data_IF_384356354670
#
_entry.id   IF_384356354670
#
_cell.length_a   1.000
_cell.length_b   1.000
_cell.length_c   1.000
_cell.angle_alpha   90.00
_cell.angle_beta   90.00
_cell.angle_gamma   90.00
#
_symmetry.space_group_name_H-M   'P 1'
#
loop_
_entity.id
_entity.type
_entity.pdbx_description
1 polymer ?
#
# COMPACT_ATOMS: atom_id res chain seq x y z
N UNK A 1 -10.97 -2.77 14.07
CA UNK A 1 -10.00 -2.58 13.00
C UNK A 1 -11.03 -2.58 11.65
N UNK A 2 -11.15 -1.83 11.34
CA UNK A 2 -12.14 -1.52 9.60
C UNK A 2 -10.90 -1.11 8.58
N UNK A 3 -10.91 -1.84 7.18
CA UNK A 3 -10.52 -1.96 6.21
C UNK A 3 -11.11 -0.94 5.13
N UNK A 4 -10.66 0.30 4.75
CA UNK A 4 -11.31 1.02 4.31
C UNK A 4 -11.23 1.33 2.79
N UNK A 5 -11.37 1.67 1.96
CA UNK A 5 -10.99 2.19 0.06
C UNK A 5 -10.21 3.56 0.46
N UNK A 6 -9.85 4.25 0.38
CA UNK A 6 -9.13 5.38 0.18
C UNK A 6 -9.65 6.18 -1.48
N UNK A 7 -11.10 6.78 -1.32
CA UNK A 7 -11.16 7.78 -2.25
C UNK A 7 -10.26 8.95 -2.81
N UNK A 8 -10.23 8.98 -4.85
CA UNK A 8 -9.87 9.75 -4.78
C UNK A 8 -10.44 11.65 -4.80
N UNK A 9 -10.35 11.72 -3.71
CA UNK A 9 -10.90 12.66 -2.82
C UNK A 9 -9.72 13.46 -1.90
N UNK A 10 -9.59 14.73 -2.78
CA UNK A 10 -7.81 15.47 -2.17
C UNK A 10 -7.91 15.22 -0.78
N UNK A 11 -8.62 15.36 0.03
CA UNK A 11 -8.66 15.77 1.71
C UNK A 11 -7.93 14.41 2.25
N UNK A 12 -8.86 13.62 1.78
CA UNK A 12 -8.50 12.12 2.25
C UNK A 12 -7.86 11.78 1.96
N UNK A 13 -6.50 12.17 0.67
CA UNK A 13 -5.57 11.27 -0.26
C UNK A 13 -4.69 12.70 0.85
N UNK A 14 -5.03 13.75 1.17
CA UNK A 14 -3.63 14.58 2.38
C UNK A 14 -3.54 13.88 3.67
N UNK A 15 -5.03 13.21 3.93
CA UNK A 15 -4.83 13.05 5.27
C UNK A 15 -4.03 11.26 5.18
N UNK A 16 -4.39 10.22 4.14
CA UNK A 16 -3.59 9.28 3.79
C UNK A 16 -1.27 10.11 3.83
N UNK A 17 -1.78 10.68 3.07
CA UNK A 17 -0.12 10.98 2.45
C UNK A 17 0.77 11.73 3.96
N UNK A 18 0.18 12.53 4.72
CA UNK A 18 0.56 13.23 5.83
C UNK A 18 0.57 11.94 7.03
N UNK A 19 -0.65 11.41 7.28
CA UNK A 19 -0.50 9.94 8.39
C UNK A 19 -0.26 8.90 8.60
N UNK A 20 0.30 8.18 7.25
CA UNK A 20 0.34 6.71 6.76
C UNK A 20 1.56 6.48 5.52
N UNK A 21 1.77 7.87 4.48
CA UNK A 21 2.91 7.52 3.41
C UNK A 21 4.18 8.30 3.84
N UNK A 22 4.16 8.94 4.20
CA UNK A 22 5.23 9.66 4.60
C UNK A 22 5.80 9.40 5.88
N UNK A 23 4.99 8.85 7.06
CA UNK A 23 5.59 8.12 8.22
C UNK A 23 6.37 6.70 7.87
N UNK A 24 5.50 5.93 6.49
CA UNK A 24 5.73 4.82 5.71
C UNK A 24 7.59 4.80 5.27
N UNK A 25 7.51 6.06 4.42
CA UNK A 25 8.57 6.32 3.46
C UNK A 25 9.66 6.75 4.60
N UNK A 26 9.77 7.53 5.80
CA UNK A 26 11.01 8.17 6.62
C UNK A 26 11.24 6.68 7.47
N UNK A 27 10.75 5.78 7.68
CA UNK A 27 10.61 4.24 8.30
C UNK A 27 11.16 3.49 7.55
N UNK A 28 10.94 3.41 6.47
CA UNK A 28 11.61 3.08 5.38
C UNK A 28 13.20 3.31 4.45
N UNK A 29 13.38 4.78 4.66
CA UNK A 29 14.75 5.20 4.09
C UNK A 29 15.58 5.09 5.27
N UNK A 30 15.12 4.46 6.33
CA UNK A 30 16.13 4.04 7.71
C UNK A 30 16.71 3.17 7.33
N UNK A 31 15.92 1.75 6.69
CA UNK A 31 16.36 0.26 6.48
C UNK A 31 16.85 -0.01 4.96
N UNK A 32 16.44 1.18 3.91
CA UNK A 32 17.12 0.94 2.64
C UNK A 32 17.12 2.45 2.01
N UNK A 33 18.40 2.42 1.80
CA UNK A 33 18.97 3.76 1.27
C UNK A 33 18.51 4.15 -0.33
N UNK A 34 17.69 3.64 -0.73
CA UNK A 34 16.98 3.74 -1.72
C UNK A 34 15.89 4.56 -2.27
N UNK A 35 15.05 4.46 -0.70
CA UNK A 35 14.13 5.13 -0.31
C UNK A 35 14.24 6.49 0.11
N UNK A 36 14.82 7.62 0.05
CA UNK A 36 15.91 9.00 0.88
C UNK A 36 14.01 9.67 -0.17
N UNK A 37 13.96 10.46 0.43
CA UNK A 37 12.61 11.83 0.35
C UNK A 37 13.28 13.13 -0.49
N UNK A 38 12.74 13.57 -1.21
CA UNK A 38 13.45 14.42 -2.18
C UNK A 38 13.56 16.11 -1.13
N UNK A 39 14.83 16.83 -0.84
CA UNK A 39 14.47 17.94 -0.02
C UNK A 39 13.56 19.42 -0.22
N UNK A 40 14.05 19.41 -1.76
CA UNK A 40 13.76 20.60 -2.45
C UNK A 40 12.50 20.56 -2.83
N UNK A 41 11.27 19.72 -2.22
CA UNK A 41 10.04 19.58 -2.86
C UNK A 41 9.25 19.81 -1.23
N UNK A 42 7.53 20.38 -2.37
CA UNK A 42 6.50 20.25 -0.91
C UNK A 42 6.30 18.59 -1.25
N UNK A 43 6.78 17.90 -0.80
CA UNK A 43 6.46 15.95 -0.57
C UNK A 43 5.46 15.82 -0.19
N UNK A 44 4.16 17.10 0.54
CA UNK A 44 2.67 16.53 0.59
C UNK A 44 1.95 17.13 -0.73
N UNK A 45 2.02 18.09 -1.20
CA UNK A 45 1.78 18.47 -2.46
C UNK A 45 1.71 17.84 -3.55
N UNK A 46 2.85 17.44 -3.64
CA UNK A 46 3.07 16.95 -4.61
C UNK A 46 2.82 15.04 -4.46
N UNK A 47 2.82 14.68 -3.77
CA UNK A 47 2.59 13.24 -3.32
C UNK A 47 1.02 13.31 -3.44
N UNK A 48 0.28 14.22 -2.95
CA UNK A 48 -1.14 14.49 -3.43
C UNK A 48 -1.58 14.15 -4.62
N UNK A 49 -1.36 15.23 -5.27
CA UNK A 49 -1.60 15.69 -6.78
C UNK A 49 -1.28 14.26 -7.84
N UNK A 50 -0.18 13.40 -7.46
CA UNK A 50 0.05 12.25 -7.88
C UNK A 50 -0.85 10.93 -7.54
N UNK A 51 -1.36 10.83 -6.50
CA UNK A 51 -1.99 9.76 -5.97
C UNK A 51 -3.68 10.04 -5.94
N UNK A 52 -3.43 11.20 -6.33
CA UNK A 52 -5.25 11.54 -6.74
C UNK A 52 -5.52 11.11 -8.14
N UNK A 53 -4.51 11.92 -8.84
CA UNK A 53 -4.48 11.05 -10.69
C UNK A 53 -4.53 9.69 -10.59
N UNK A 54 -3.74 8.71 -9.79
CA UNK A 54 -3.68 7.34 -9.44
C UNK A 54 -5.09 6.72 -9.24
N UNK A 55 -5.64 7.31 -8.37
CA UNK A 55 -6.53 6.86 -7.75
C UNK A 55 -8.14 7.40 -8.53
N UNK A 56 -8.06 8.03 -9.57
CA UNK A 56 -9.26 7.65 -11.00
C UNK A 56 -9.08 6.79 -11.78
N UNK A 57 -7.75 6.02 -12.21
CA UNK A 57 -7.22 4.38 -12.62
C UNK A 57 -8.45 3.02 -11.83
N UNK A 58 -8.91 2.80 -12.18
CA UNK A 58 -10.24 1.30 -12.02
C UNK A 58 -8.95 0.79 -11.64
N UNK A 59 -7.75 0.41 -12.02
CA UNK A 59 -6.84 -0.69 -11.82
C UNK A 59 -5.70 -0.34 -10.26
N UNK A 60 -4.86 0.42 -10.06
CA UNK A 60 -5.01 1.33 -8.63
C UNK A 60 -6.20 1.61 -7.88
N UNK A 61 -5.83 0.68 -6.75
CA UNK A 61 -6.19 1.37 -5.50
C UNK A 61 -5.47 1.53 -3.95
N UNK A 62 -5.69 1.77 -3.32
CA UNK A 62 -5.30 2.21 -1.64
C UNK A 62 -6.38 1.37 -0.43
N UNK A 63 -5.74 0.56 -0.17
CA UNK A 63 -6.36 0.25 1.22
C UNK A 63 -6.13 0.24 2.66
N UNK A 64 -6.71 1.34 3.31
CA UNK A 64 -6.95 2.00 4.69
C UNK A 64 -7.19 1.30 5.80
N UNK A 65 -6.64 0.55 6.77
CA UNK A 65 -6.86 0.32 7.75
C UNK A 65 -7.10 1.37 8.91
N UNK A 66 -8.50 1.74 9.59
CA UNK A 66 -8.55 2.59 10.42
C UNK A 66 -9.09 1.53 11.84
N UNK A 67 -8.42 2.51 12.62
CA UNK A 67 -8.66 2.40 14.03
C UNK A 67 -9.92 2.87 15.29
N UNK A 68 -11.10 2.52 15.35
CA UNK A 68 -12.49 3.54 15.75
C UNK A 68 -11.85 3.74 17.30
N UNK A 69 -12.58 4.97 18.03
CA UNK A 69 -12.29 4.40 19.41
C UNK A 69 -12.65 3.50 20.05
N UNK A 70 -11.81 3.29 21.52
CA UNK A 70 -12.76 2.44 22.33
C UNK A 70 -13.50 2.38 23.00
N UNK A 71 -14.63 3.25 23.23
CA UNK A 71 -15.45 3.72 23.92
C UNK A 71 -16.76 4.88 23.30
N UNK A 72 -17.54 3.96 22.96
CA UNK A 72 -18.71 5.08 22.29
C UNK A 72 -19.28 4.45 20.86
N UNK A 73 -20.41 3.86 21.62
CA UNK A 73 -21.61 3.87 20.06
C UNK A 73 -20.97 3.08 18.92
N UNK A 74 -21.30 2.50 18.44
CA UNK A 74 -21.69 1.85 16.13
C UNK A 74 -22.18 2.64 16.14
N UNK A 75 -22.16 3.79 15.83
CA UNK A 75 -23.29 4.31 14.58
C UNK A 75 -23.85 3.50 13.88
N UNK A 76 -24.94 3.56 13.16
CA UNK A 76 -25.38 2.20 12.03
C UNK A 76 -25.00 2.77 11.07
N UNK A 77 -24.53 4.43 10.92
CA UNK A 77 -24.17 5.37 9.91
C UNK A 77 -22.37 5.29 9.81
N UNK A 78 -21.44 4.38 10.27
CA UNK A 78 -20.18 4.50 10.20
C UNK A 78 -19.83 4.35 8.83
N UNK A 79 -20.34 3.00 8.14
CA UNK A 79 -20.02 3.05 6.76
C UNK A 79 -20.18 4.11 5.46
N UNK A 80 -20.46 5.48 6.04
CA UNK A 80 -20.58 6.40 4.89
C UNK A 80 -19.92 7.32 5.71
N UNK A 81 -19.19 7.93 6.33
CA UNK A 81 -18.19 9.11 6.77
C UNK A 81 -16.79 8.89 6.01
N UNK A 82 -16.57 9.26 5.38
CA UNK A 82 -15.02 10.12 4.18
C UNK A 82 -14.52 9.87 5.19
N UNK A 83 -13.14 9.05 4.97
CA UNK A 83 -11.45 9.01 5.05
C UNK A 83 -10.93 10.54 5.51
N UNK A 84 -11.83 11.20 4.84
CA UNK A 84 -10.89 12.66 5.18
C UNK A 84 -11.51 13.01 6.58
N UNK A 85 -12.73 12.62 7.01
CA UNK A 85 -13.63 12.98 7.51
C UNK A 85 -13.78 12.25 9.47
N UNK A 86 -13.31 11.00 9.02
CA UNK A 86 -13.64 10.17 10.20
C UNK A 86 -12.60 10.47 11.43
N UNK A 87 -13.49 10.26 12.57
CA UNK A 87 -12.41 10.14 13.80
C UNK A 87 -11.61 9.23 13.97
N UNK A 88 -11.79 7.81 13.25
CA UNK A 88 -10.56 6.69 13.67
C UNK A 88 -9.19 7.36 13.10
N UNK A 89 -8.14 6.61 13.43
CA UNK A 89 -7.14 6.53 13.49
C UNK A 89 -6.65 6.34 12.01
N UNK A 90 -5.67 6.26 11.45
CA UNK A 90 -5.82 5.77 10.41
C UNK A 90 -3.59 4.77 10.99
N UNK A 91 -3.72 3.74 10.75
CA UNK A 91 -2.88 2.72 11.15
C UNK A 91 -1.95 2.03 10.36
N UNK A 92 -2.65 1.46 9.04
CA UNK A 92 -2.07 0.87 7.94
C UNK A 92 -2.50 1.01 6.79
N UNK A 93 -1.49 0.32 5.52
CA UNK A 93 -2.33 0.75 4.39
C UNK A 93 -1.51 -0.68 3.57
N UNK A 94 -2.56 -0.51 2.91
CA UNK A 94 -1.90 -1.64 1.53
C UNK A 94 -1.99 -0.81 0.19
N UNK A 95 -1.24 -0.30 -0.81
CA UNK A 95 -1.36 0.30 -2.49
C UNK A 95 -1.38 -1.67 -3.59
N UNK A 96 -2.41 -1.43 -4.30
CA UNK A 96 -2.52 -2.24 -5.41
C UNK A 96 -2.50 -1.88 -6.95
N UNK A 97 -2.42 -2.65 -8.04
CA UNK A 97 -2.16 -2.19 -9.24
C UNK A 97 -2.84 -3.28 -10.16
N UNK A 98 -3.46 -3.74 -10.95
CA UNK A 98 -3.82 -4.26 -11.83
C UNK A 98 -2.75 -4.37 -13.13
N UNK A 99 -1.81 -5.45 -13.24
CA UNK A 99 -1.48 -5.85 -14.22
C UNK A 99 -1.87 -7.47 -15.29
N UNK A 100 -2.43 -6.38 -16.27
CA UNK A 100 -3.06 -7.06 -17.15
C UNK A 100 -2.06 -7.93 -18.27
N UNK A 101 -2.50 -8.97 -18.40
CA UNK A 101 -1.16 -9.71 -19.67
C UNK A 101 -1.72 -9.07 -21.11
N UNK A 102 -0.13 -8.58 -21.64
CA UNK A 102 -0.95 -8.42 -23.06
C UNK A 102 -1.03 -9.57 -23.90
N UNK A 103 -2.10 -9.49 -24.37
CA UNK A 103 -2.27 -10.24 -25.17
C UNK A 103 -1.43 -11.83 -26.01
N UNK A 104 -0.26 -10.76 -26.55
CA UNK A 104 0.96 -12.14 -26.93
C UNK A 104 1.66 -12.70 -26.06
N UNK A 105 1.25 -12.76 -24.85
CA UNK A 105 2.13 -13.28 -23.91
C UNK A 105 0.55 -14.45 -22.73
N UNK A 106 1.40 -15.92 -22.59
CA UNK A 106 0.53 -16.61 -21.66
C UNK A 106 0.82 -16.35 -20.74
N UNK A 107 0.34 -15.63 -20.15
CA UNK A 107 0.55 -15.30 -18.39
C UNK A 107 -0.30 -14.82 -18.02
N UNK A 108 -1.25 -15.32 -16.73
CA UNK A 108 -2.43 -14.87 -15.79
C UNK A 108 -2.11 -13.35 -15.88
N UNK A 109 -2.99 -12.57 -15.09
CA UNK A 109 -3.25 -11.50 -14.89
C UNK A 109 -2.82 -11.88 -13.19
N UNK A 110 -2.35 -10.45 -13.09
CA UNK A 110 -1.70 -10.27 -11.71
C UNK A 110 -2.17 -9.05 -11.01
N UNK A 111 -2.52 -9.14 -9.84
CA UNK A 111 -2.39 -7.68 -8.69
C UNK A 111 -1.11 -7.27 -8.35
N UNK A 112 -0.29 -6.33 -8.55
CA UNK A 112 0.97 -5.55 -7.96
C UNK A 112 0.13 -5.49 -6.72
N UNK A 113 1.13 -5.73 -5.26
CA UNK A 113 1.35 -4.87 -4.10
C UNK A 113 2.24 -4.02 -4.45
N UNK A 114 1.68 -2.88 -4.27
CA UNK A 114 3.02 -1.82 -4.40
C UNK A 114 3.64 -1.80 -3.04
N UNK A 115 2.91 -0.81 -2.26
CA UNK A 115 3.67 -0.41 -0.57
C UNK A 115 2.37 -0.95 0.77
N UNK A 116 3.27 -1.41 1.64
CA UNK A 116 2.47 -1.93 2.48
C UNK A 116 3.44 -1.48 3.83
N UNK A 117 2.44 -1.03 5.01
CA UNK A 117 2.76 -0.30 6.05
C UNK A 117 1.92 -0.65 7.09
N UNK A 118 1.89 -0.62 8.10
CA UNK A 118 1.51 -0.51 9.71
C UNK A 118 2.50 0.26 10.24
N UNK A 119 1.44 0.85 11.01
CA UNK A 119 2.75 1.70 12.47
C UNK A 119 2.90 1.11 13.37
N UNK A 120 4.22 1.09 13.94
CA UNK A 120 4.85 0.60 14.76
C UNK A 120 4.24 0.06 16.53
N UNK A 121 2.89 1.29 16.46
CA UNK A 121 2.22 0.47 17.75
C UNK A 121 1.13 -0.75 17.34
N UNK A 122 1.06 -0.74 15.87
CA UNK A 122 0.45 -1.92 15.94
C UNK A 122 0.72 -3.26 15.00
N UNK A 123 2.26 -3.04 14.98
CA UNK A 123 2.61 -4.59 14.44
C UNK A 123 2.69 -5.39 15.33
N UNK A 124 3.07 -6.67 14.87
CA UNK A 124 2.42 -8.12 15.40
C UNK A 124 1.17 -8.31 15.94
N UNK A 125 0.10 -7.37 15.59
CA UNK A 125 -1.21 -7.48 15.61
C UNK A 125 -1.95 -8.60 14.84
N UNK A 126 -1.31 -8.67 13.67
CA UNK A 126 -2.04 -9.12 12.75
C UNK A 126 -2.36 -8.42 11.22
N UNK A 127 -2.24 -7.33 11.72
CA UNK A 127 -3.22 -6.16 10.64
C UNK A 127 -2.07 -6.14 9.12
N UNK A 128 -0.74 -6.59 9.14
CA UNK A 128 -0.34 -6.85 7.92
C UNK A 128 -0.59 -8.24 7.46
N UNK A 129 -1.02 -8.83 7.79
CA UNK A 129 -1.89 -10.21 7.10
C UNK A 129 -3.26 -9.74 6.49
N UNK A 130 -3.82 -8.75 7.17
CA UNK A 130 -5.34 -8.40 6.80
C UNK A 130 -5.31 -7.81 6.00
N UNK A 131 -4.26 -6.76 5.55
CA UNK A 131 -4.36 -6.22 4.26
C UNK A 131 -4.02 -6.62 3.17
N UNK A 132 -2.70 -7.48 3.38
CA UNK A 132 -2.54 -8.58 2.11
C UNK A 132 -3.74 -9.40 1.86
N UNK A 133 -4.41 -9.87 2.80
CA UNK A 133 -6.10 -11.00 2.84
C UNK A 133 -6.91 -9.91 1.53
N UNK A 134 -7.03 -8.41 2.06
CA UNK A 134 -7.83 -7.25 1.18
C UNK A 134 -7.27 -7.64 -0.13
N UNK A 135 -5.58 -7.32 -0.37
CA UNK A 135 -4.96 -7.40 -2.18
C UNK A 135 -5.41 -8.78 -2.31
N UNK A 136 -5.58 -9.70 -1.97
CA UNK A 136 -5.79 -10.89 -2.42
C UNK A 136 -7.54 -11.31 -2.76
N UNK A 137 -8.00 -10.48 -1.71
CA UNK A 137 -9.56 -10.50 -2.06
C UNK A 137 -9.60 -9.67 -3.72
N UNK A 138 -9.44 -8.59 -3.67
CA UNK A 138 -9.26 -7.54 -4.71
C UNK A 138 -8.71 -8.56 -6.14
N UNK A 139 -7.12 -9.13 -5.85
CA UNK A 139 -6.77 -9.91 -7.27
C UNK A 139 -7.97 -10.83 -7.63
N UNK A 140 -8.93 -11.59 -6.73
CA UNK A 140 -10.34 -12.44 -7.07
C UNK A 140 -11.18 -11.65 -7.60
N UNK A 141 -11.83 -10.86 -6.77
CA UNK A 141 -12.80 -9.93 -7.62
C UNK A 141 -12.34 -9.39 -9.13
N UNK A 142 -10.90 -8.59 -9.66
CA UNK A 142 -10.56 -8.26 -10.50
C UNK A 142 -9.75 -9.49 -11.79
N UNK A 143 -10.22 -10.93 -11.58
CA UNK A 143 -9.51 -12.09 -12.32
C UNK A 143 -8.43 -12.26 -11.99
N UNK A 144 -7.76 -11.82 -11.31
CA UNK A 144 -6.33 -11.74 -11.57
C UNK A 144 -6.13 -13.29 -10.79
N UNK A 145 -5.41 -14.15 -11.40
CA UNK A 145 -4.78 -15.33 -10.85
C UNK A 145 -3.25 -15.18 -9.88
N UNK A 146 -2.33 -14.64 -9.95
CA UNK A 146 -1.41 -14.38 -9.49
C UNK A 146 -1.50 -12.77 -8.05
N UNK A 147 -1.16 -12.51 -7.22
CA UNK A 147 -0.50 -11.67 -6.32
C UNK A 147 0.43 -11.42 -6.17
N UNK A 148 1.44 -10.62 -6.60
CA UNK A 148 2.40 -9.59 -6.92
C UNK A 148 3.19 -9.00 -5.90
N UNK A 149 4.46 -8.87 -6.02
CA UNK A 149 4.96 -7.39 -5.06
C UNK A 149 6.34 -7.37 -5.75
N UNK A 150 7.04 -6.39 -5.36
CA UNK A 150 8.53 -6.47 -5.09
C UNK A 150 9.00 -5.89 -3.77
N UNK A 151 10.15 -6.27 -3.38
CA UNK A 151 11.18 -6.46 -2.22
C UNK A 151 12.51 -5.88 -2.34
N UNK A 152 13.15 -4.99 -1.57
CA UNK A 152 14.30 -4.89 -1.65
C UNK A 152 15.25 -5.84 -1.03
N UNK A 153 16.50 -6.08 -1.57
CA UNK A 153 17.21 -7.37 -1.33
C UNK A 153 17.45 -7.38 0.64
N UNK A 154 17.87 -6.16 1.16
CA UNK A 154 18.06 -5.83 1.91
C UNK A 154 16.73 -5.49 3.41
N UNK A 155 15.41 -5.68 2.70
CA UNK A 155 14.25 -5.96 3.35
C UNK A 155 14.09 -7.52 4.18
N UNK A 156 15.13 -7.87 4.75
CA UNK A 156 14.49 -8.97 5.07
C UNK A 156 13.87 -9.42 5.90
N UNK A 157 13.02 -8.36 6.83
CA UNK A 157 12.20 -8.45 7.57
C UNK A 157 10.49 -8.77 6.91
N UNK A 158 10.45 -7.61 5.63
CA UNK A 158 9.71 -7.49 4.74
C UNK A 158 9.60 -9.50 4.08
N UNK A 159 10.81 -9.86 3.54
CA UNK A 159 10.99 -11.30 3.02
C UNK A 159 10.41 -12.05 3.57
N UNK A 160 10.88 -11.98 4.88
CA UNK A 160 10.58 -13.43 5.41
C UNK A 160 8.80 -13.19 6.22
N UNK A 161 8.29 -11.69 6.01
CA UNK A 161 7.14 -11.96 6.44
C UNK A 161 6.25 -12.13 5.22
N UNK A 162 6.74 -12.20 3.60
CA UNK A 162 5.92 -12.48 2.53
C UNK A 162 6.11 -14.12 2.54
N UNK A 163 7.51 -14.91 2.28
CA UNK A 163 7.90 -16.09 2.30
C UNK A 163 6.83 -17.02 3.77
N UNK A 164 6.38 -16.33 4.57
CA UNK A 164 6.06 -17.15 5.99
C UNK A 164 4.14 -16.78 5.33
N UNK A 165 3.43 -15.92 4.61
CA UNK A 165 2.32 -15.70 3.89
C UNK A 165 2.25 -16.75 2.20
N UNK A 166 3.70 -17.22 2.21
CA UNK A 166 3.30 -18.36 0.74
C UNK A 166 3.69 -17.53 -0.27
N UNK A 167 4.46 -16.58 -0.06
CA UNK A 167 4.83 -16.21 -1.15
C UNK A 167 6.54 -17.12 -1.79
N UNK A 168 6.27 -16.44 -2.76
CA UNK A 168 7.72 -17.22 -3.86
C UNK A 168 8.30 -16.50 -4.78
N UNK A 169 9.69 -16.56 -4.68
CA UNK A 169 10.43 -15.79 -5.94
C UNK A 169 10.09 -15.97 -6.88
N UNK A 170 9.63 -14.81 -8.07
CA UNK A 170 9.32 -15.04 -9.16
C UNK A 170 10.35 -14.62 -10.39
N UNK A 171 11.05 -13.82 -10.25
CA UNK A 171 12.35 -12.93 -11.11
C UNK A 171 13.22 -12.32 -10.45
N UNK A 172 14.24 -11.59 -10.61
CA UNK A 172 15.12 -10.79 -10.00
C UNK A 172 15.64 -9.82 -10.85
N UNK A 173 15.58 -8.66 -9.89
CA UNK A 173 16.22 -7.62 -11.08
C UNK A 173 17.55 -7.42 -10.60
N UNK A 174 18.12 -6.81 -12.12
CA UNK A 174 19.60 -6.77 -11.81
C UNK A 174 19.91 -5.40 -12.31
N UNK A 175 21.36 -4.99 -11.72
CA UNK A 175 21.74 -3.30 -11.90
C UNK A 175 23.29 -3.74 -12.59
N UNK A 176 23.85 -2.60 -13.19
CA UNK A 176 24.71 -2.43 -13.59
C UNK A 176 25.41 -1.20 -13.71
N UNK A 177 26.41 -0.46 -13.17
CA UNK A 177 26.01 1.10 -13.08
C UNK A 177 26.80 1.40 -14.53
N UNK A 178 26.05 2.29 -15.73
CA UNK A 178 26.75 2.26 -16.40
C UNK A 178 27.76 3.26 -16.93
N UNK A 179 28.35 4.06 -15.84
CA UNK A 179 29.95 4.60 -15.82
C UNK A 179 30.97 2.97 -15.78
N UNK A 180 30.68 2.08 -15.70
CA UNK A 180 31.58 1.06 -15.86
C UNK A 180 31.38 0.37 -16.81
N UNK A 181 30.35 0.40 -18.48
CA UNK A 181 30.49 -0.05 -19.48
C UNK A 181 31.23 0.50 -20.33
#
# INVERSE_FOLDING_TARGET
MEIRRLPAEEDAVRRYVEELWLPYHRDLEAAVESHELAEDVDLVAEEVAFRTDRLDSEDYRAWVAVEGRPNGERSAEAGDVSLAETEGELVGFVTTERDEAPSVFDRPDRLVTGDIYVRESHRGTGLARELIDRAARRARETGCAELVLDVDIDNERAIAFYEKLGFEPLRRQIRVDVAVL
#
